data_IF_948619561905
#
_entry.id   IF_948619561905
#
_cell.length_a   1.000
_cell.length_b   1.000
_cell.length_c   1.000
_cell.angle_alpha   90.00
_cell.angle_beta   90.00
_cell.angle_gamma   90.00
#
_symmetry.space_group_name_H-M   'P 1'
#
loop_
_entity.id
_entity.type
_entity.pdbx_description
1 polymer ?
#
# COMPACT_ATOMS: atom_id res chain seq x y z
N UNK A 1 -0.46 8.58 -26.80
CA UNK A 1 -1.12 8.38 -25.92
C UNK A 1 -1.45 6.78 -25.26
N UNK A 2 -0.73 6.19 -24.67
CA UNK A 2 -1.49 5.15 -23.88
C UNK A 2 -2.40 5.74 -23.05
N UNK A 3 -3.54 4.98 -23.36
CA UNK A 3 -5.07 5.37 -22.63
C UNK A 3 -4.86 4.17 -21.61
N UNK A 4 -3.89 4.49 -20.11
CA UNK A 4 -3.64 3.60 -19.43
C UNK A 4 -5.08 3.49 -18.52
N UNK A 5 -5.68 2.29 -18.80
CA UNK A 5 -7.05 1.92 -17.77
C UNK A 5 -6.09 1.75 -16.30
N UNK A 6 -7.21 2.68 -15.00
CA UNK A 6 -6.54 2.77 -13.61
C UNK A 6 -6.74 0.86 -13.44
N UNK A 7 -6.15 0.70 -12.09
CA UNK A 7 -6.17 -0.42 -11.26
C UNK A 7 -7.05 -0.55 -11.07
N UNK A 8 -8.04 -1.60 -11.94
CA UNK A 8 -9.17 -2.34 -11.04
C UNK A 8 -9.19 -2.66 -9.98
N UNK A 9 -9.95 -2.82 -9.35
CA UNK A 9 -10.86 -3.22 -7.35
C UNK A 9 -9.98 -4.88 -7.80
N UNK A 10 -9.68 -5.38 -6.58
CA UNK A 10 -9.16 -7.27 -6.51
C UNK A 10 -8.31 -7.42 -7.57
N UNK A 11 -7.64 -6.62 -8.73
CA UNK A 11 -6.25 -7.00 -9.59
C UNK A 11 -5.09 -7.16 -8.70
N UNK A 12 -4.35 -7.73 -8.25
CA UNK A 12 -2.82 -7.89 -7.52
C UNK A 12 -2.23 -6.78 -8.21
N UNK A 13 -1.27 -6.02 -7.56
CA UNK A 13 -0.72 -5.02 -7.99
C UNK A 13 0.48 -4.78 -7.04
N UNK A 14 1.48 -4.49 -7.75
CA UNK A 14 2.71 -3.81 -6.59
C UNK A 14 3.44 -3.00 -7.82
N UNK A 15 4.22 -2.33 -6.64
CA UNK A 15 5.55 -0.82 -7.76
C UNK A 15 7.12 -1.28 -6.69
N UNK A 16 8.01 -1.06 -7.73
CA UNK A 16 8.97 -0.61 -6.96
C UNK A 16 9.48 0.39 -7.42
N UNK A 17 10.81 0.97 -7.06
CA UNK A 17 11.65 2.08 -7.47
C UNK A 17 12.84 1.07 -7.40
N UNK A 18 13.75 0.44 -8.81
CA UNK A 18 14.65 -0.71 -8.45
C UNK A 18 16.12 0.20 -8.99
N UNK A 19 15.82 1.77 -9.67
CA UNK A 19 16.78 2.70 -9.65
C UNK A 19 17.57 3.02 -7.98
N UNK A 20 19.01 3.67 -8.48
CA UNK A 20 19.50 4.38 -7.05
C UNK A 20 19.86 5.62 -6.54
N UNK A 21 18.19 6.45 -7.38
CA UNK A 21 17.62 7.30 -6.97
C UNK A 21 16.70 7.07 -6.50
N UNK A 22 16.03 8.63 -5.70
CA UNK A 22 14.71 8.77 -5.49
C UNK A 22 13.84 8.60 -6.80
N UNK A 23 12.76 8.42 -6.27
CA UNK A 23 11.68 8.66 -7.21
C UNK A 23 10.49 8.92 -6.50
N UNK A 24 9.70 9.75 -7.41
CA UNK A 24 8.12 10.69 -6.50
C UNK A 24 7.16 9.68 -7.53
N UNK A 25 6.36 8.91 -6.47
CA UNK A 25 5.41 8.17 -7.20
C UNK A 25 3.64 9.18 -6.54
N UNK A 26 2.85 9.25 -7.61
CA UNK A 26 1.75 10.10 -7.68
C UNK A 26 0.83 9.19 -7.68
N UNK A 27 -0.02 9.08 -6.55
CA UNK A 27 -1.33 8.16 -6.86
C UNK A 27 -2.60 9.12 -6.94
N UNK A 28 -3.56 8.72 -7.09
CA UNK A 28 -5.04 9.75 -7.16
C UNK A 28 -6.03 7.84 -6.46
N UNK A 29 -6.79 8.55 -5.48
CA UNK A 29 -7.69 7.29 -4.79
C UNK A 29 -9.10 8.07 -4.74
N UNK A 30 -10.08 6.79 -5.52
CA UNK A 30 -11.15 6.96 -5.23
C UNK A 30 -12.09 5.47 -4.82
N UNK A 31 -12.88 5.46 -3.67
CA UNK A 31 -13.42 6.37 -3.18
C UNK A 31 -11.92 6.94 -2.02
N UNK A 32 -12.06 7.64 -0.71
CA UNK A 32 -11.11 8.31 -0.34
C UNK A 32 -10.63 7.79 0.89
N UNK A 33 -11.59 6.10 1.50
CA UNK A 33 -11.62 5.45 1.92
C UNK A 33 -9.73 5.22 2.34
N UNK A 34 -9.24 4.76 0.99
CA UNK A 34 -7.92 4.48 0.84
C UNK A 34 -6.89 5.52 1.73
N UNK A 35 -7.32 6.95 2.02
CA UNK A 35 -6.08 7.79 2.35
C UNK A 35 -6.16 7.23 3.67
N UNK A 36 -7.13 6.90 4.60
CA UNK A 36 -7.04 6.36 6.19
C UNK A 36 -6.29 5.65 6.25
N UNK A 37 -6.29 4.54 5.39
CA UNK A 37 -5.19 3.34 5.76
C UNK A 37 -3.72 3.82 5.87
N UNK A 38 -3.45 4.86 4.94
CA UNK A 38 -2.00 5.23 5.00
C UNK A 38 -2.03 6.19 6.29
N UNK A 39 -2.75 6.76 6.55
CA UNK A 39 -3.09 8.08 7.78
C UNK A 39 -2.42 6.58 9.08
N UNK A 40 -3.30 5.81 8.99
CA UNK A 40 -3.46 4.73 10.28
C UNK A 40 -2.00 3.99 10.20
N UNK A 41 -1.24 3.75 8.91
CA UNK A 41 0.16 2.86 8.61
C UNK A 41 0.76 3.81 9.16
N UNK A 42 0.97 5.01 9.35
CA UNK A 42 1.83 6.22 9.86
C UNK A 42 2.21 6.56 11.02
N UNK A 43 0.64 6.60 11.57
CA UNK A 43 0.46 6.88 12.92
C UNK A 43 0.68 5.98 13.86
N UNK A 44 0.39 4.39 13.13
CA UNK A 44 1.35 3.24 13.44
C UNK A 44 2.65 3.32 14.07
N UNK A 45 3.26 3.41 12.80
CA UNK A 45 4.83 3.38 12.83
C UNK A 45 5.23 4.54 13.70
N UNK A 46 4.62 5.61 14.00
CA UNK A 46 4.99 6.63 14.98
C UNK A 46 6.02 7.55 14.26
N UNK A 47 6.90 8.22 14.69
CA UNK A 47 8.08 8.75 14.24
C UNK A 47 8.97 8.31 14.20
N UNK A 48 9.23 7.30 13.22
CA UNK A 48 10.06 5.83 13.14
C UNK A 48 10.17 5.16 13.76
N UNK A 49 9.49 5.00 15.55
CA UNK A 49 9.96 4.35 16.92
C UNK A 49 9.21 3.31 17.48
N UNK A 50 8.70 2.80 15.84
CA UNK A 50 7.97 1.13 16.39
C UNK A 50 7.45 0.24 15.19
N UNK A 51 8.48 -0.77 15.03
CA UNK A 51 8.38 -1.55 13.66
C UNK A 51 7.00 -1.92 13.88
N UNK A 52 6.71 -2.23 12.41
CA UNK A 52 5.11 -2.59 12.20
C UNK A 52 5.49 -3.94 11.59
N UNK A 53 4.68 -4.75 12.73
CA UNK A 53 5.13 -6.45 12.40
C UNK A 53 4.49 -6.46 11.20
N UNK A 54 4.47 -7.70 10.53
CA UNK A 54 3.83 -8.30 9.25
C UNK A 54 2.32 -8.51 9.46
N UNK A 55 2.24 -8.89 10.76
CA UNK A 55 0.23 -9.56 11.44
C UNK A 55 -0.63 -7.81 11.64
N UNK A 56 0.32 -6.98 12.40
CA UNK A 56 -0.07 -5.37 12.74
C UNK A 56 -0.51 -4.71 10.80
N UNK A 57 0.08 -4.96 10.17
CA UNK A 57 0.41 -4.47 8.76
C UNK A 57 -1.06 -5.54 7.92
N UNK A 58 -1.13 -6.51 8.26
CA UNK A 58 -2.34 -7.48 7.55
C UNK A 58 -3.64 -7.36 8.52
N UNK A 59 -3.66 -6.74 9.57
CA UNK A 59 -4.74 -6.01 10.27
C UNK A 59 -4.87 -4.79 9.91
N UNK A 60 -4.24 -4.32 9.63
CA UNK A 60 -4.38 -3.00 9.19
C UNK A 60 -5.31 -2.64 7.73
N UNK A 61 -4.51 -3.64 6.84
CA UNK A 61 -5.31 -3.54 5.54
C UNK A 61 -6.52 -4.18 5.62
N UNK A 62 -7.39 -5.22 6.36
CA UNK A 62 -8.28 -5.96 6.36
C UNK A 62 -9.54 -4.56 6.77
N UNK A 63 -9.43 -3.34 7.36
CA UNK A 63 -10.19 -2.77 7.66
C UNK A 63 -10.28 -1.53 6.36
N UNK A 64 -9.56 -1.83 5.13
CA UNK A 64 -10.07 -0.81 4.20
C UNK A 64 -9.34 -1.16 2.54
N UNK A 65 -10.45 -2.64 2.64
CA UNK A 65 -10.40 -3.34 1.47
C UNK A 65 -9.35 -3.85 0.94
N UNK A 66 -8.49 -3.87 1.41
CA UNK A 66 -6.78 -4.31 0.90
C UNK A 66 -6.32 -5.07 1.60
N UNK A 67 -5.68 -6.07 1.19
CA UNK A 67 -5.45 -7.31 1.45
C UNK A 67 -3.92 -7.94 0.91
N UNK A 68 -3.15 -9.13 1.48
CA UNK A 68 -1.70 -9.33 0.62
C UNK A 68 -2.15 -10.05 -0.34
N UNK A 69 -1.52 -9.94 -1.63
CA UNK A 69 -1.47 -10.82 -2.40
C UNK A 69 -0.86 -12.01 -2.58
N UNK A 70 -2.02 -12.91 -2.55
CA UNK A 70 -1.72 -14.24 -2.81
C UNK A 70 -0.27 -14.55 -3.34
N UNK A 71 0.44 -15.55 -2.76
CA UNK A 71 1.88 -15.67 -3.39
C UNK A 71 3.07 -14.40 -3.33
N UNK A 72 2.93 -13.60 -2.29
CA UNK A 72 4.09 -12.32 -2.14
C UNK A 72 4.70 -12.73 -0.82
N UNK A 73 3.81 -13.18 -0.06
CA UNK A 73 4.58 -13.46 1.44
C UNK A 73 5.11 -14.67 1.37
N UNK A 74 6.78 -14.33 0.99
CA UNK A 74 7.47 -15.81 1.66
C UNK A 74 7.84 -15.47 3.35
N UNK A 75 7.90 -16.82 3.94
CA UNK A 75 7.84 -16.72 5.46
C UNK A 75 9.85 -16.60 5.39
#
# INVERSE_FOLDING_TARGET
MQSGGGLPPGAPHTFANPGDRPAVMLSTFTPDLYLQYFRELRDGLGDGRRTLTPQAAIDTMSRYATGPAAGLIRE
#
